data_IF_624263231631
#
_entry.id   IF_624263231631
#
_cell.length_a   1.000
_cell.length_b   1.000
_cell.length_c   1.000
_cell.angle_alpha   90.00
_cell.angle_beta   90.00
_cell.angle_gamma   90.00
#
_symmetry.space_group_name_H-M   'P 1'
#
loop_
_entity.id
_entity.type
_entity.pdbx_description
1 polymer ?
#
# COMPACT_ATOMS: atom_id res chain seq x y z
N UNK A 1 -6.28 -10.48 3.54
CA UNK A 1 -5.83 -8.87 2.99
C UNK A 1 -5.96 -8.70 1.60
N UNK A 2 -6.32 -9.20 0.40
CA UNK A 2 -6.48 -9.13 -0.96
C UNK A 2 -7.40 -9.49 -1.08
N UNK A 3 -8.78 -9.78 -0.21
CA UNK A 3 -9.88 -9.77 0.12
C UNK A 3 -10.76 -8.12 0.38
N UNK A 4 -10.29 -7.60 1.51
CA UNK A 4 -10.06 -6.57 1.73
C UNK A 4 -9.97 -5.22 0.75
N UNK A 5 -8.82 -5.29 0.04
CA UNK A 5 -8.69 -4.43 -1.59
C UNK A 5 -9.86 -4.78 -2.52
N UNK A 6 -10.06 -5.66 -2.55
CA UNK A 6 -10.99 -6.40 -3.59
C UNK A 6 -12.65 -5.89 -3.32
N UNK A 7 -12.84 -5.64 -1.82
CA UNK A 7 -14.18 -5.24 -1.60
C UNK A 7 -14.31 -3.67 -1.66
N UNK A 8 -13.05 -2.81 -1.14
CA UNK A 8 -13.19 -1.71 -1.09
C UNK A 8 -13.23 -0.68 -2.86
N UNK A 9 -12.23 -1.62 -4.18
CA UNK A 9 -12.68 -1.31 -5.09
C UNK A 9 -13.78 -1.71 -6.03
N UNK A 10 -14.88 -2.63 -5.23
CA UNK A 10 -15.73 -3.35 -5.99
C UNK A 10 -16.97 -2.41 -5.41
N UNK A 11 -16.90 -1.57 -4.51
CA UNK A 11 -17.56 -0.63 -4.01
C UNK A 11 -17.73 0.77 -4.48
N UNK A 12 -16.89 1.14 -5.15
CA UNK A 12 -16.52 1.87 -5.58
C UNK A 12 -16.66 2.41 -7.49
N UNK A 13 -16.74 0.69 -8.23
CA UNK A 13 -17.18 0.59 -9.15
C UNK A 13 -18.92 0.68 -9.41
N UNK A 14 -19.14 0.40 -8.56
CA UNK A 14 -20.84 0.56 -8.73
C UNK A 14 -21.57 1.51 -8.65
N UNK A 15 -21.09 2.96 -8.74
CA UNK A 15 -21.55 4.37 -8.44
C UNK A 15 -21.65 4.88 -9.32
N UNK A 16 -20.65 4.73 -10.30
CA UNK A 16 -20.65 5.47 -12.29
C UNK A 16 -21.41 4.46 -13.30
N UNK A 17 -22.71 3.73 -13.28
CA UNK A 17 -23.28 3.20 -13.96
C UNK A 17 -24.85 3.16 -13.85
N UNK A 18 -25.65 3.94 -13.55
CA UNK A 18 -26.83 4.04 -14.14
C UNK A 18 -27.38 5.11 -15.03
N UNK A 19 -27.77 4.95 -16.05
CA UNK A 19 -29.06 5.81 -16.51
C UNK A 19 -29.62 5.00 -17.41
N UNK A 20 -31.08 4.86 -17.45
CA UNK A 20 -31.74 3.71 -17.73
C UNK A 20 -32.22 3.33 -19.22
N UNK A 21 -32.41 2.47 -19.49
CA UNK A 21 -33.34 1.81 -20.54
C UNK A 21 -34.44 0.67 -20.27
N UNK A 22 -35.09 0.97 -20.60
CA UNK A 22 -36.61 0.13 -20.78
C UNK A 22 -36.38 -0.91 -21.83
N UNK A 23 -36.93 -1.91 -21.66
CA UNK A 23 -37.81 -2.92 -22.59
C UNK A 23 -37.38 -4.30 -22.92
N UNK A 24 -38.32 -4.90 -22.56
CA UNK A 24 -38.72 -6.10 -23.19
C UNK A 24 -38.23 -7.69 -22.59
N UNK A 25 -39.45 -8.23 -22.16
CA UNK A 25 -39.12 -9.91 -21.91
C UNK A 25 -39.27 -10.39 -23.38
N UNK A 26 -38.35 -11.75 -22.77
CA UNK A 26 -39.03 -12.83 -23.61
C UNK A 26 -37.78 -14.21 -23.16
N UNK A 27 -39.09 -14.82 -22.54
CA UNK A 27 -38.70 -16.09 -22.13
C UNK A 27 -38.51 -17.36 -23.32
N UNK A 28 -36.97 -17.91 -22.93
CA UNK A 28 -37.36 -19.29 -23.44
C UNK A 28 -36.26 -19.94 -22.48
N UNK A 29 -36.67 -21.02 -22.22
CA UNK A 29 -35.63 -22.07 -21.30
C UNK A 29 -35.12 -23.04 -22.86
N UNK A 30 -33.70 -23.21 -22.07
CA UNK A 30 -33.11 -24.50 -23.03
C UNK A 30 -31.94 -24.92 -22.36
N UNK A 31 -31.61 -25.80 -21.36
CA UNK A 31 -30.77 -26.61 -21.90
C UNK A 31 -28.93 -26.41 -21.07
N UNK A 32 -29.11 -26.91 -19.99
CA UNK A 32 -27.37 -26.37 -19.11
C UNK A 32 -26.74 -27.07 -20.10
N UNK A 33 -25.91 -27.15 -21.53
CA UNK A 33 -24.71 -26.87 -21.59
C UNK A 33 -23.55 -26.27 -20.91
N UNK A 34 -22.97 -26.70 -19.65
CA UNK A 34 -21.70 -26.75 -19.56
C UNK A 34 -20.67 -26.33 -20.42
N UNK A 35 -20.38 -25.12 -20.87
CA UNK A 35 -19.21 -24.45 -21.84
C UNK A 35 -18.57 -24.36 -20.52
N UNK A 36 -17.35 -25.26 -20.07
CA UNK A 36 -16.39 -24.92 -19.56
C UNK A 36 -15.53 -23.91 -20.51
N UNK A 37 -15.39 -22.62 -20.34
CA UNK A 37 -14.50 -22.09 -20.93
C UNK A 37 -13.21 -22.22 -20.78
N UNK A 38 -12.28 -23.45 -20.70
CA UNK A 38 -11.12 -23.53 -20.68
C UNK A 38 -10.44 -22.84 -21.88
N UNK A 39 -10.04 -21.24 -21.78
CA UNK A 39 -9.11 -20.61 -21.97
C UNK A 39 -7.75 -20.99 -21.75
N UNK A 40 -7.71 -22.29 -21.78
CA UNK A 40 -5.88 -22.32 -22.05
C UNK A 40 -5.50 -21.58 -23.25
N UNK A 41 -4.36 -20.96 -22.72
CA UNK A 41 -3.55 -19.89 -23.72
C UNK A 41 -3.13 -21.25 -24.33
N UNK A 42 -2.83 -21.56 -25.25
CA UNK A 42 -2.55 -22.49 -25.90
C UNK A 42 -0.97 -22.12 -26.10
N UNK A 43 -0.32 -23.02 -25.32
CA UNK A 43 1.35 -23.28 -25.55
C UNK A 43 2.17 -22.97 -27.01
N UNK A 44 2.88 -22.45 -26.85
CA UNK A 44 3.43 -22.12 -27.85
C UNK A 44 4.73 -23.35 -28.18
N UNK A 45 5.10 -23.26 -29.87
CA UNK A 45 5.30 -24.67 -30.16
C UNK A 45 6.14 -24.72 -29.77
N UNK A 46 6.76 -25.83 -28.78
CA UNK A 46 7.80 -26.42 -27.91
C UNK A 46 8.99 -26.77 -28.83
N UNK A 47 9.22 -26.80 -30.68
CA UNK A 47 10.03 -26.85 -31.26
C UNK A 47 10.66 -25.48 -31.53
N UNK A 48 10.32 -24.56 -31.09
CA UNK A 48 10.89 -23.30 -31.41
C UNK A 48 11.86 -22.87 -30.54
N UNK A 49 11.82 -23.22 -28.96
CA UNK A 49 12.31 -23.17 -28.42
C UNK A 49 13.64 -24.29 -28.18
N UNK A 50 14.86 -23.36 -28.23
CA UNK A 50 16.14 -24.05 -27.72
C UNK A 50 16.32 -24.04 -25.95
N UNK A 51 16.37 -25.54 -25.80
CA UNK A 51 16.74 -25.57 -24.09
C UNK A 51 18.33 -27.17 -24.40
N UNK A 52 18.59 -26.75 -23.13
CA UNK A 52 19.73 -27.16 -22.72
C UNK A 52 19.27 -28.62 -21.91
N UNK A 53 20.01 -29.18 -21.05
CA UNK A 53 19.60 -30.54 -20.66
C UNK A 53 19.41 -29.77 -19.02
N UNK A 54 20.21 -28.53 -18.46
CA UNK A 54 19.99 -27.93 -17.01
C UNK A 54 18.67 -27.36 -17.39
N UNK A 55 17.85 -27.48 -18.35
CA UNK A 55 16.81 -26.66 -18.54
C UNK A 55 16.52 -24.87 -18.84
N UNK A 56 17.48 -24.17 -19.06
CA UNK A 56 18.14 -23.58 -19.59
C UNK A 56 17.40 -22.90 -21.15
N UNK A 57 16.71 -22.15 -21.47
CA UNK A 57 16.12 -21.83 -22.50
C UNK A 57 17.01 -21.13 -23.48
N UNK A 58 18.14 -21.34 -24.33
CA UNK A 58 19.13 -20.77 -25.13
C UNK A 58 18.65 -20.06 -26.21
N UNK A 59 17.65 -19.85 -27.12
CA UNK A 59 16.69 -19.29 -27.56
C UNK A 59 15.65 -19.77 -28.09
N UNK A 60 14.65 -19.10 -28.47
CA UNK A 60 13.70 -18.85 -29.35
C UNK A 60 14.09 -18.70 -30.91
N UNK A 61 13.13 -19.51 -31.52
CA UNK A 61 13.73 -18.95 -33.33
C UNK A 61 11.92 -19.36 -34.07
N UNK A 62 10.69 -18.94 -32.87
CA UNK A 62 9.73 -18.72 -33.22
C UNK A 62 9.46 -17.04 -33.92
N UNK A 63 8.09 -16.65 -34.67
CA UNK A 63 7.75 -15.50 -35.06
C UNK A 63 6.49 -15.03 -34.59
N UNK A 64 5.89 -15.52 -33.10
CA UNK A 64 4.68 -15.29 -32.73
C UNK A 64 4.80 -14.02 -31.55
N UNK A 65 3.90 -12.97 -32.13
CA UNK A 65 3.66 -11.73 -31.55
C UNK A 65 3.71 -11.91 -29.34
N UNK A 66 2.68 -13.06 -29.58
CA UNK A 66 2.44 -13.71 -27.61
C UNK A 66 3.22 -14.94 -27.94
N UNK A 67 3.90 -15.30 -26.98
CA UNK A 67 4.65 -16.28 -26.78
C UNK A 67 4.09 -17.44 -24.94
N UNK A 68 3.57 -18.34 -25.03
CA UNK A 68 3.59 -18.89 -23.99
C UNK A 68 4.70 -20.07 -24.10
N UNK A 69 6.07 -20.11 -22.70
CA UNK A 69 7.05 -20.58 -23.07
C UNK A 69 5.95 -22.07 -21.90
N UNK A 70 5.99 -23.46 -22.35
CA UNK A 70 5.57 -24.47 -21.82
C UNK A 70 6.12 -25.28 -20.54
N UNK A 71 5.36 -26.07 -19.65
CA UNK A 71 5.66 -26.06 -18.53
C UNK A 71 7.00 -27.33 -18.77
N UNK A 72 6.77 -28.13 -19.84
CA UNK A 72 7.68 -29.14 -20.43
C UNK A 72 8.09 -28.37 -22.20
N UNK A 73 9.26 -29.09 -22.49
CA UNK A 73 10.33 -28.51 -23.85
C UNK A 73 10.37 -29.88 -23.89
N UNK A 74 10.39 -30.93 -24.66
CA UNK A 74 10.94 -32.03 -25.18
C UNK A 74 11.26 -32.82 -24.15
N UNK A 75 10.53 -32.81 -23.30
CA UNK A 75 10.46 -33.74 -21.49
C UNK A 75 11.19 -32.98 -20.50
N UNK A 76 12.13 -31.64 -21.42
CA UNK A 76 13.29 -30.92 -20.10
C UNK A 76 12.01 -29.65 -19.21
N UNK A 77 11.85 -29.67 -17.90
CA UNK A 77 11.47 -28.61 -17.04
C UNK A 77 11.83 -27.33 -17.62
N UNK A 78 11.53 -26.25 -18.07
CA UNK A 78 12.42 -25.07 -18.27
C UNK A 78 12.86 -24.24 -16.81
N UNK A 79 13.89 -24.18 -16.25
CA UNK A 79 14.32 -23.92 -15.10
C UNK A 79 15.00 -22.10 -15.74
N UNK A 80 15.60 -21.43 -16.42
CA UNK A 80 15.85 -20.74 -16.45
C UNK A 80 16.00 -19.86 -18.56
N UNK A 81 15.18 -18.33 -18.71
CA UNK A 81 15.94 -17.88 -19.36
C UNK A 81 17.27 -17.87 -19.80
N UNK A 82 17.68 -18.49 -20.70
CA UNK A 82 19.45 -17.97 -20.70
C UNK A 82 20.12 -16.74 -21.04
N UNK A 83 21.00 -16.24 -20.68
CA UNK A 83 21.55 -15.58 -21.19
C UNK A 83 21.59 -15.26 -22.94
N UNK A 84 20.86 -13.98 -23.29
CA UNK A 84 20.69 -13.45 -24.44
C UNK A 84 19.82 -13.88 -25.11
N UNK A 85 19.03 -14.98 -24.56
CA UNK A 85 17.90 -15.79 -25.49
C UNK A 85 16.95 -15.11 -26.35
N UNK A 86 16.91 -13.66 -25.56
CA UNK A 86 15.59 -13.18 -26.50
C UNK A 86 16.36 -11.66 -26.71
N UNK A 87 17.58 -11.77 -26.79
CA UNK A 87 18.66 -10.22 -27.11
C UNK A 87 18.10 -9.91 -28.54
N UNK A 88 18.03 -8.22 -28.68
CA UNK A 88 17.36 -7.88 -30.20
C UNK A 88 16.01 -8.74 -30.64
N UNK A 89 15.11 -9.13 -29.90
CA UNK A 89 14.34 -9.90 -31.03
C UNK A 89 13.14 -8.89 -31.03
N UNK A 90 12.70 -8.94 -32.10
CA UNK A 90 12.19 -7.61 -32.18
C UNK A 90 10.44 -8.02 -33.02
N UNK A 91 10.25 -9.53 -32.57
CA UNK A 91 8.98 -9.78 -32.77
C UNK A 91 8.18 -9.85 -32.08
N UNK A 92 8.65 -10.70 -30.47
CA UNK A 92 7.86 -11.11 -29.45
C UNK A 92 7.27 -9.92 -28.60
N UNK A 93 6.17 -9.66 -28.18
CA UNK A 93 5.44 -8.43 -27.47
C UNK A 93 4.96 -9.20 -26.05
N UNK A 94 4.43 -10.12 -26.12
CA UNK A 94 4.01 -10.88 -25.04
C UNK A 94 4.97 -12.11 -24.40
N UNK A 95 5.16 -12.62 -23.52
CA UNK A 95 5.22 -13.45 -22.78
C UNK A 95 5.03 -14.22 -21.71
N UNK A 96 4.46 -15.30 -21.67
CA UNK A 96 4.07 -16.14 -20.43
C UNK A 96 5.44 -16.81 -20.05
N UNK A 97 5.72 -17.10 -18.61
CA UNK A 97 6.44 -18.04 -18.40
C UNK A 97 6.67 -19.08 -17.33
N UNK A 98 6.36 -20.47 -16.97
CA UNK A 98 6.18 -21.26 -16.26
C UNK A 98 6.32 -20.88 -15.11
N UNK A 99 5.55 -21.33 -13.80
CA UNK A 99 6.58 -21.08 -12.53
C UNK A 99 7.83 -21.74 -11.98
N UNK A 100 8.33 -22.77 -12.83
CA UNK A 100 9.55 -23.53 -12.92
C UNK A 100 10.59 -22.57 -13.24
N UNK A 101 10.43 -21.66 -14.01
CA UNK A 101 11.44 -20.53 -14.69
C UNK A 101 11.94 -19.77 -13.10
N UNK A 102 12.67 -19.59 -12.74
CA UNK A 102 13.35 -18.85 -11.04
C UNK A 102 14.21 -17.89 -11.83
N UNK A 103 14.87 -17.87 -12.84
CA UNK A 103 15.72 -16.90 -12.91
C UNK A 103 15.76 -16.12 -15.15
N UNK A 104 15.84 -15.13 -14.74
CA UNK A 104 16.29 -14.30 -16.42
C UNK A 104 17.47 -13.99 -16.15
N UNK A 105 18.23 -14.65 -17.50
CA UNK A 105 19.51 -14.78 -17.29
C UNK A 105 19.84 -13.40 -17.88
N UNK A 106 21.16 -13.30 -17.83
CA UNK A 106 22.29 -11.72 -18.50
C UNK A 106 21.51 -11.81 -19.91
N UNK A 107 21.48 -10.29 -20.23
CA UNK A 107 20.92 -9.55 -21.28
C UNK A 107 19.55 -10.22 -21.91
N UNK A 108 19.05 -10.99 -21.78
CA UNK A 108 18.00 -12.19 -21.71
C UNK A 108 17.05 -11.44 -22.79
N UNK A 109 16.32 -10.52 -22.29
CA UNK A 109 15.69 -9.17 -23.51
C UNK A 109 16.15 -8.23 -23.87
N UNK A 110 17.48 -7.69 -23.34
CA UNK A 110 17.94 -6.51 -23.72
C UNK A 110 17.80 -6.26 -25.26
N UNK A 111 17.17 -4.90 -25.81
CA UNK A 111 16.96 -4.45 -26.59
C UNK A 111 15.62 -5.23 -27.16
N UNK A 112 14.77 -5.92 -26.91
CA UNK A 112 14.12 -6.96 -27.08
C UNK A 112 12.41 -5.88 -27.47
N UNK A 113 11.86 -6.24 -27.93
CA UNK A 113 10.23 -5.37 -28.38
C UNK A 113 9.28 -6.51 -27.55
N UNK A 114 9.61 -7.10 -26.44
CA UNK A 114 9.19 -7.40 -25.50
C UNK A 114 8.34 -6.38 -24.84
N UNK A 115 6.94 -5.93 -24.70
CA UNK A 115 6.18 -5.33 -23.91
C UNK A 115 5.47 -5.80 -22.59
N UNK A 116 5.29 -7.18 -22.53
CA UNK A 116 4.66 -7.50 -21.04
C UNK A 116 5.38 -8.95 -21.00
N UNK A 117 6.09 -9.46 -19.37
CA UNK A 117 6.23 -10.19 -18.96
C UNK A 117 5.32 -10.64 -17.76
N UNK A 118 4.73 -11.93 -18.21
CA UNK A 118 3.99 -12.81 -17.11
C UNK A 118 5.37 -13.83 -16.53
N UNK A 119 5.40 -13.64 -15.02
CA UNK A 119 6.46 -14.55 -14.56
C UNK A 119 6.72 -14.51 -13.17
N UNK A 120 5.77 -15.22 -12.88
CA UNK A 120 5.36 -15.51 -10.92
C UNK A 120 6.34 -16.31 -10.73
N UNK A 121 7.34 -17.17 -11.07
CA UNK A 121 8.23 -18.18 -10.63
C UNK A 121 9.55 -17.10 -10.34
N UNK A 122 9.88 -16.16 -10.80
CA UNK A 122 11.49 -15.53 -11.01
C UNK A 122 11.37 -14.62 -9.99
N UNK A 123 12.57 -15.32 -9.21
CA UNK A 123 13.23 -14.79 -8.07
C UNK A 123 14.57 -13.62 -8.05
N UNK A 124 15.45 -14.41 -9.52
CA UNK A 124 16.48 -13.37 -9.70
C UNK A 124 16.45 -13.24 -11.12
N UNK A 125 16.86 -11.46 -11.35
CA UNK A 125 16.67 -10.79 -12.40
C UNK A 125 17.76 -10.18 -12.57
N UNK A 126 18.81 -11.22 -13.80
CA UNK A 126 20.62 -10.85 -13.99
C UNK A 126 20.52 -9.83 -14.56
N UNK A 127 22.01 -9.37 -14.47
CA UNK A 127 22.61 -8.13 -15.71
C UNK A 127 21.85 -8.17 -16.80
N UNK A 128 21.94 -6.74 -16.86
CA UNK A 128 20.73 -6.11 -17.97
C UNK A 128 20.07 -7.01 -18.67
N UNK A 129 18.74 -7.63 -18.05
CA UNK A 129 17.97 -8.48 -18.44
C UNK A 129 17.21 -7.93 -19.83
N UNK A 130 16.20 -6.60 -19.31
CA UNK A 130 15.64 -6.00 -19.74
C UNK A 130 16.04 -4.56 -19.85
N UNK A 131 17.45 -4.66 -20.32
CA UNK A 131 18.18 -3.46 -21.00
C UNK A 131 17.77 -2.52 -21.80
N UNK A 132 17.14 -1.31 -21.97
CA UNK A 132 16.97 -1.13 -23.81
C UNK A 132 15.29 -1.73 -24.30
N UNK A 133 14.54 -2.52 -23.34
CA UNK A 133 13.60 -3.62 -23.95
C UNK A 133 12.41 -2.58 -24.15
N UNK A 134 11.44 -3.15 -24.30
CA UNK A 134 10.44 -2.06 -24.50
C UNK A 134 9.20 -2.63 -23.38
N UNK A 135 9.68 -3.44 -22.25
CA UNK A 135 8.82 -3.53 -21.15
C UNK A 135 8.36 -2.17 -21.03
N UNK A 136 6.66 -3.09 -20.21
CA UNK A 136 5.81 -1.54 -19.78
C UNK A 136 5.86 -1.59 -18.68
N UNK A 137 6.02 -2.88 -17.84
CA UNK A 137 5.97 -2.65 -16.27
C UNK A 137 6.95 -3.85 -15.89
N UNK A 138 7.30 -3.89 -14.48
CA UNK A 138 8.20 -4.48 -14.04
C UNK A 138 6.98 -5.46 -12.86
N UNK A 139 6.82 -6.29 -13.12
CA UNK A 139 6.03 -7.14 -12.25
C UNK A 139 6.59 -8.46 -11.97
N UNK A 140 7.09 -8.70 -10.52
CA UNK A 140 7.88 -9.58 -10.38
C UNK A 140 7.82 -10.05 -8.96
N UNK A 141 6.80 -10.71 -8.59
CA UNK A 141 6.32 -10.51 -7.03
C UNK A 141 6.99 -11.45 -6.66
N UNK A 142 8.02 -12.15 -6.76
CA UNK A 142 8.79 -12.82 -5.92
C UNK A 142 10.41 -12.79 -5.91
N UNK A 143 11.19 -11.62 -7.09
CA UNK A 143 12.12 -11.35 -7.56
C UNK A 143 12.68 -10.75 -5.98
N UNK A 144 13.48 -11.18 -5.77
CA UNK A 144 14.46 -10.92 -4.18
C UNK A 144 15.78 -10.04 -5.08
N UNK A 145 16.64 -10.00 -5.60
CA UNK A 145 17.63 -9.83 -6.23
C UNK A 145 17.57 -9.18 -7.49
N UNK A 146 18.35 -8.10 -7.95
CA UNK A 146 18.12 -7.35 -9.62
C UNK A 146 19.49 -6.99 -9.56
N UNK A 147 20.30 -6.82 -10.73
CA UNK A 147 21.34 -6.68 -11.44
C UNK A 147 21.30 -5.54 -12.45
N UNK A 148 21.58 -4.24 -12.49
CA UNK A 148 20.91 -3.72 -13.36
C UNK A 148 20.60 -3.65 -14.87
N UNK A 149 18.93 -4.48 -14.08
CA UNK A 149 18.10 -5.38 -14.83
C UNK A 149 17.27 -4.12 -16.18
N UNK A 150 17.03 -3.45 -15.50
CA UNK A 150 16.15 -2.26 -16.47
C UNK A 150 16.64 -1.12 -17.26
N UNK A 151 18.25 -0.97 -17.05
CA UNK A 151 18.86 0.18 -17.48
C UNK A 151 18.13 0.79 -18.70
N UNK A 152 17.70 1.98 -19.25
CA UNK A 152 17.34 2.59 -20.43
C UNK A 152 15.91 1.78 -20.88
N UNK A 153 14.88 0.94 -19.98
CA UNK A 153 14.20 0.33 -20.60
C UNK A 153 12.26 1.60 -20.50
N UNK A 154 11.56 0.70 -21.23
CA UNK A 154 10.27 2.03 -21.19
C UNK A 154 9.26 1.30 -19.80
N UNK A 155 9.65 0.87 -18.83
CA UNK A 155 9.04 0.71 -17.85
C UNK A 155 8.15 1.98 -17.03
N UNK A 156 6.83 1.75 -17.01
CA UNK A 156 6.07 2.82 -16.39
C UNK A 156 6.08 2.69 -14.98
N UNK A 157 5.80 1.32 -14.24
CA UNK A 157 5.57 1.10 -12.90
C UNK A 157 6.48 -0.11 -12.60
N UNK A 158 7.50 0.01 -11.48
CA UNK A 158 7.95 -1.28 -10.76
C UNK A 158 6.87 -1.84 -9.65
N UNK A 159 6.22 -3.17 -9.53
CA UNK A 159 6.06 -3.86 -8.26
C UNK A 159 6.79 -4.99 -8.35
N UNK A 160 7.72 -4.69 -7.15
CA UNK A 160 8.58 -6.01 -6.73
C UNK A 160 8.82 -6.10 -5.37
N UNK A 161 7.83 -6.39 -4.70
CA UNK A 161 7.54 -6.48 -2.96
C UNK A 161 8.22 -6.94 -2.40
N UNK A 162 9.01 -7.80 -2.76
CA UNK A 162 10.45 -8.71 -2.04
C UNK A 162 11.54 -8.38 -2.51
N UNK A 163 11.50 -7.18 -3.21
CA UNK A 163 13.25 -6.78 -3.91
C UNK A 163 13.68 -6.12 -2.45
N UNK A 164 15.43 -6.93 -2.30
CA UNK A 164 15.94 -6.10 -0.88
C UNK A 164 16.96 -5.05 -1.20
N UNK A 165 17.41 -5.23 -2.32
CA UNK A 165 18.40 -4.00 -2.85
C UNK A 165 18.30 -3.59 -4.40
N UNK A 166 18.53 -2.45 -4.87
CA UNK A 166 17.84 -1.60 -6.34
C UNK A 166 19.98 -0.89 -6.26
N UNK A 167 20.31 -1.73 -7.35
CA UNK A 167 21.50 -1.31 -7.50
C UNK A 167 21.83 -1.17 -9.00
N UNK A 168 21.73 0.46 -9.52
CA UNK A 168 21.86 1.18 -10.64
C UNK A 168 20.70 0.77 -11.90
N UNK A 169 19.66 -0.34 -11.24
CA UNK A 169 19.01 -1.39 -12.15
C UNK A 169 17.47 -0.27 -12.81
N UNK A 170 17.54 0.27 -12.58
CA UNK A 170 16.30 1.43 -13.03
C UNK A 170 16.89 2.72 -13.80
N UNK A 171 17.66 2.84 -13.99
CA UNK A 171 18.65 3.94 -14.52
C UNK A 171 17.99 4.49 -15.79
N UNK A 172 18.25 5.86 -16.26
CA UNK A 172 17.33 5.98 -17.35
C UNK A 172 15.61 5.60 -17.79
N UNK A 173 15.18 4.92 -16.79
CA UNK A 173 13.89 5.03 -17.19
C UNK A 173 13.00 5.73 -17.02
N UNK A 174 12.93 6.41 -17.97
CA UNK A 174 12.69 8.09 -18.50
C UNK A 174 10.46 7.63 -18.18
N UNK A 175 10.06 6.76 -18.64
CA UNK A 175 8.59 6.90 -18.05
C UNK A 175 8.67 6.17 -17.05
N UNK A 176 8.84 5.66 -16.20
CA UNK A 176 8.55 5.32 -15.03
C UNK A 176 7.74 6.37 -13.84
N UNK A 177 6.75 5.73 -13.42
CA UNK A 177 5.91 7.12 -12.65
C UNK A 177 5.92 6.65 -10.79
N UNK A 178 5.91 4.77 -10.77
CA UNK A 178 5.59 4.53 -9.39
C UNK A 178 6.82 3.37 -9.23
N UNK A 179 7.31 3.35 -8.26
CA UNK A 179 7.87 2.51 -7.49
C UNK A 179 7.46 1.76 -6.28
N UNK A 180 7.13 0.57 -6.25
CA UNK A 180 6.65 -0.20 -5.05
C UNK A 180 7.38 -1.22 -5.16
N UNK A 181 8.59 -1.17 -4.25
CA UNK A 181 9.15 -2.31 -3.46
C UNK A 181 9.26 -2.31 -1.87
N UNK A 182 8.37 -2.97 -0.99
CA UNK A 182 8.15 -2.56 0.20
C UNK A 182 8.95 -3.32 0.98
N UNK A 183 9.75 -4.06 0.45
CA UNK A 183 10.87 -4.90 0.70
C UNK A 183 11.97 -4.34 0.81
N UNK A 184 12.69 -3.44 -0.12
CA UNK A 184 13.73 -2.44 -0.65
C UNK A 184 14.48 -2.12 0.90
N UNK A 185 15.59 -2.30 1.25
CA UNK A 185 16.42 -1.80 2.26
C UNK A 185 17.41 -1.34 1.79
N UNK A 186 17.80 -1.24 0.74
CA UNK A 186 19.16 -0.64 0.33
C UNK A 186 19.15 -0.03 -1.33
N UNK A 187 19.53 1.17 -1.77
CA UNK A 187 19.87 2.06 -3.09
C UNK A 187 21.00 2.07 -3.34
N UNK A 188 21.70 1.88 -4.28
CA UNK A 188 22.95 2.35 -4.75
C UNK A 188 23.03 2.75 -6.20
N UNK A 189 24.26 3.48 -6.46
CA UNK A 189 24.90 3.57 -7.47
C UNK A 189 23.61 4.50 -8.77
N UNK A 190 22.81 5.25 -7.93
CA UNK A 190 22.00 6.03 -8.75
C UNK A 190 21.12 4.94 -9.24
N UNK A 191 20.30 4.24 -8.89
CA UNK A 191 19.95 3.18 -9.19
C UNK A 191 18.66 3.78 -9.75
N UNK A 192 17.87 5.19 -9.53
CA UNK A 192 16.90 5.83 -10.10
C UNK A 192 17.17 6.98 -10.90
N UNK A 193 18.27 7.25 -11.16
CA UNK A 193 19.13 8.24 -11.62
C UNK A 193 18.34 8.51 -13.46
N UNK A 194 17.92 9.65 -13.90
CA UNK A 194 17.27 9.94 -15.33
C UNK A 194 15.98 9.23 -15.27
N UNK A 195 15.28 8.75 -14.22
CA UNK A 195 13.63 8.29 -14.36
C UNK A 195 13.06 9.99 -14.04
N UNK A 196 13.28 10.63 -15.30
CA UNK A 196 12.57 11.74 -15.16
C UNK A 196 11.29 12.37 -15.02
N UNK A 197 10.13 11.12 -15.33
CA UNK A 197 8.87 11.09 -14.90
C UNK A 197 8.84 10.42 -13.63
N UNK A 198 9.54 9.89 -12.82
CA UNK A 198 8.90 9.26 -11.47
C UNK A 198 8.00 10.29 -10.47
N UNK A 199 7.23 9.63 -10.40
CA UNK A 199 6.17 10.39 -9.35
C UNK A 199 6.01 9.89 -7.62
N UNK A 200 5.85 8.59 -7.88
CA UNK A 200 5.94 7.67 -6.57
C UNK A 200 6.90 6.71 -6.30
N UNK A 201 7.47 7.11 -4.88
CA UNK A 201 8.10 6.00 -4.55
C UNK A 201 7.60 5.33 -3.21
N UNK A 202 7.07 4.30 -2.88
CA UNK A 202 6.70 3.39 -1.62
C UNK A 202 7.89 2.42 -1.29
N UNK A 203 8.89 2.80 -0.35
CA UNK A 203 9.88 1.81 0.24
C UNK A 203 9.68 1.57 1.58
N UNK A 204 9.08 0.89 2.21
CA UNK A 204 8.84 0.75 3.57
C UNK A 204 9.44 0.35 4.29
N UNK A 205 10.97 -0.58 3.98
CA UNK A 205 11.58 -1.07 4.55
C UNK A 205 12.95 -0.23 4.28
N UNK A 206 12.97 0.79 3.47
CA UNK A 206 14.53 1.46 3.18
C UNK A 206 14.90 1.72 4.26
N UNK A 207 16.03 2.09 4.64
CA UNK A 207 17.21 2.65 5.65
C UNK A 207 17.72 3.77 5.04
N UNK A 208 18.20 4.29 4.10
CA UNK A 208 18.44 5.70 3.85
C UNK A 208 18.16 5.72 2.33
N UNK A 209 17.65 7.44 2.39
CA UNK A 209 16.66 7.44 1.14
C UNK A 209 18.24 8.83 0.85
N UNK A 210 18.45 8.93 -0.11
CA UNK A 210 19.48 10.87 -0.28
C UNK A 210 18.96 10.29 -1.93
N UNK A 211 18.26 11.65 -2.64
CA UNK A 211 18.50 12.75 -3.66
C UNK A 211 18.90 12.06 -4.67
N UNK A 212 20.58 11.96 -4.77
CA UNK A 212 21.36 11.60 -5.42
C UNK A 212 21.11 10.26 -6.39
N UNK A 213 20.80 9.01 -5.39
CA UNK A 213 20.04 7.95 -6.21
C UNK A 213 18.70 8.18 -7.47
N UNK A 214 18.65 9.34 -6.83
CA UNK A 214 17.37 9.97 -7.96
C UNK A 214 17.76 11.16 -8.28
N UNK A 215 18.59 11.34 -9.20
CA UNK A 215 19.34 12.32 -9.64
C UNK A 215 18.70 12.64 -11.57
N UNK A 216 18.04 13.90 -11.80
CA UNK A 216 17.50 14.30 -12.35
C UNK A 216 15.87 13.39 -12.37
N UNK A 217 15.14 13.09 -11.53
CA UNK A 217 14.23 12.44 -11.04
C UNK A 217 13.43 13.88 -10.63
N UNK A 218 13.07 15.15 -11.12
CA UNK A 218 12.83 16.41 -10.78
C UNK A 218 11.42 16.23 -10.66
N UNK A 219 10.04 15.29 -10.48
CA UNK A 219 8.96 14.94 -10.49
C UNK A 219 8.38 14.10 -9.14
N UNK A 220 8.68 13.89 -8.57
CA UNK A 220 8.57 12.97 -7.04
C UNK A 220 7.38 13.70 -6.69
N UNK A 221 6.47 13.32 -6.26
CA UNK A 221 5.39 14.00 -5.71
C UNK A 221 5.38 13.36 -4.42
N UNK A 222 5.40 11.95 -4.11
CA UNK A 222 5.70 11.43 -3.11
C UNK A 222 6.77 9.94 -2.64
N UNK A 223 6.59 10.48 -1.58
CA UNK A 223 7.85 9.56 -0.74
C UNK A 223 6.92 8.75 0.51
N UNK A 224 7.22 7.40 0.44
CA UNK A 224 6.99 6.63 1.55
C UNK A 224 8.03 5.66 2.06
N UNK A 225 8.37 6.28 3.15
CA UNK A 225 9.80 5.75 3.84
C UNK A 225 9.67 5.08 5.44
N UNK A 226 8.93 4.86 5.88
CA UNK A 226 8.16 4.44 7.27
C UNK A 226 9.70 3.94 8.27
N UNK A 227 10.26 3.40 7.49
CA UNK A 227 11.54 2.93 8.33
C UNK A 227 13.05 3.52 8.04
N UNK A 228 12.94 4.66 7.38
CA UNK A 228 14.08 4.91 6.96
C UNK A 228 14.96 5.50 8.28
N UNK A 229 15.76 5.40 8.63
CA UNK A 229 16.73 6.28 9.58
C UNK A 229 17.12 7.43 9.07
N UNK A 230 17.38 7.28 7.76
CA UNK A 230 18.60 8.54 7.19
C UNK A 230 18.16 9.54 5.89
N UNK A 231 17.22 10.46 6.26
CA UNK A 231 16.91 11.12 4.87
C UNK A 231 17.31 12.62 4.25
N UNK A 232 17.87 11.92 3.12
CA UNK A 232 18.85 13.81 2.72
C UNK A 232 18.27 14.00 1.17
N UNK A 233 17.11 14.88 1.79
CA UNK A 233 16.15 15.37 0.69
C UNK A 233 16.23 16.60 0.52
N UNK A 234 16.59 16.77 -1.38
CA UNK A 234 16.56 18.05 -2.20
C UNK A 234 14.77 17.85 -2.65
N UNK A 235 14.47 18.89 -2.09
CA UNK A 235 13.15 19.79 -2.19
C UNK A 235 12.71 20.35 -4.00
N UNK A 236 12.40 19.87 -5.20
CA UNK A 236 12.75 20.23 -6.15
C UNK A 236 11.10 20.99 -6.81
N UNK A 237 9.64 20.46 -6.31
CA UNK A 237 8.76 20.50 -6.43
C UNK A 237 7.94 20.32 -5.13
N UNK A 238 6.43 20.68 -5.57
CA UNK A 238 5.66 20.32 -4.75
C UNK A 238 5.60 18.63 -4.24
N UNK A 239 5.46 17.84 -3.34
CA UNK A 239 5.63 16.65 -2.63
C UNK A 239 5.29 16.52 -1.24
N UNK A 240 4.54 15.30 -0.96
CA UNK A 240 4.42 14.52 0.36
C UNK A 240 5.61 13.54 0.90
N UNK A 241 6.29 13.50 2.39
CA UNK A 241 7.18 13.15 2.53
C UNK A 241 6.11 12.15 3.84
N UNK A 242 6.15 10.86 3.96
CA UNK A 242 5.95 10.38 4.67
C UNK A 242 7.16 9.39 5.83
N UNK A 243 7.29 9.80 6.57
CA UNK A 243 8.37 9.19 7.46
C UNK A 243 7.98 8.98 8.70
N UNK A 244 8.69 7.86 9.48
CA UNK A 244 8.83 7.19 10.62
C UNK A 244 9.51 7.57 11.76
N UNK A 245 9.14 6.92 13.17
CA UNK A 245 9.53 7.95 14.20
C UNK A 245 11.72 7.17 13.84
N UNK A 246 11.66 6.66 13.12
CA UNK A 246 13.13 6.02 13.31
C UNK A 246 13.96 7.07 12.23
N UNK A 247 13.50 8.39 11.86
CA UNK A 247 14.44 8.92 11.22
C UNK A 247 15.30 9.84 12.29
N UNK A 248 16.83 9.54 11.99
CA UNK A 248 17.61 9.80 13.03
C UNK A 248 18.81 11.20 12.05
N UNK A 249 18.84 10.91 11.07
CA UNK A 249 20.03 11.62 10.04
C UNK A 249 19.15 12.63 9.06
N UNK A 250 20.26 13.12 8.19
CA UNK A 250 19.96 13.51 7.05
C UNK A 250 19.25 14.93 7.13
N UNK A 251 19.72 15.91 6.01
CA UNK A 251 18.82 17.03 6.11
C UNK A 251 17.54 17.03 4.73
N UNK A 252 16.70 18.19 4.80
CA UNK A 252 15.60 18.93 3.77
C UNK A 252 16.33 19.69 3.44
N UNK A 253 16.40 20.06 2.22
CA UNK A 253 16.92 21.09 1.27
C UNK A 253 15.73 21.50 0.36
N UNK A 254 14.91 22.86 0.92
CA UNK A 254 14.21 23.54 0.08
C UNK A 254 14.23 24.99 -0.26
N UNK A 255 15.51 24.95 -0.86
CA UNK A 255 15.93 26.75 -0.57
C UNK A 255 15.08 27.55 -2.13
N UNK A 256 14.19 27.42 -2.61
CA UNK A 256 13.43 27.51 -3.60
C UNK A 256 11.37 27.69 -3.12
N UNK A 257 11.16 27.21 -1.51
CA UNK A 257 10.40 27.25 -1.01
C UNK A 257 8.80 26.24 -1.68
N UNK A 258 9.25 25.00 -2.05
CA UNK A 258 8.03 24.44 -2.79
C UNK A 258 7.19 23.93 -1.41
N UNK A 259 6.13 23.50 -1.92
CA UNK A 259 4.94 22.87 -1.04
C UNK A 259 5.27 22.18 -0.46
N UNK A 260 6.14 21.64 0.26
CA UNK A 260 6.13 19.83 0.84
C UNK A 260 5.77 19.59 2.61
N UNK A 261 4.90 18.46 2.05
CA UNK A 261 4.02 18.50 3.37
C UNK A 261 5.06 17.08 3.96
N UNK A 262 4.67 17.23 4.92
CA UNK A 262 5.49 15.90 5.82
C UNK A 262 4.79 15.58 6.51
N UNK A 263 4.21 14.04 6.56
CA UNK A 263 3.43 13.11 7.53
C UNK A 263 4.22 12.27 8.57
N UNK A 264 4.55 12.54 9.47
CA UNK A 264 5.11 11.94 10.66
C UNK A 264 5.48 12.36 12.07
N UNK A 265 5.68 11.56 12.87
CA UNK A 265 6.07 11.90 14.50
C UNK A 265 5.84 12.97 14.90
N UNK A 266 6.00 14.41 15.73
CA UNK A 266 6.27 15.19 15.79
C UNK A 266 7.75 15.97 15.65
N UNK A 267 7.97 14.88 17.41
CA UNK A 267 9.20 15.24 17.98
C UNK A 267 10.48 15.12 16.61
N UNK A 268 10.48 13.89 15.41
CA UNK A 268 10.91 13.63 15.05
C UNK A 268 11.03 14.72 13.86
N UNK A 269 10.10 14.92 13.12
CA UNK A 269 9.47 16.33 12.25
C UNK A 269 10.45 17.66 12.61
N UNK A 270 9.84 17.73 14.09
CA UNK A 270 10.55 19.16 14.38
C UNK A 270 12.16 19.15 14.42
N UNK A 271 12.73 18.40 14.86
CA UNK A 271 14.08 18.16 15.03
C UNK A 271 14.87 18.19 13.05
N UNK A 272 14.16 17.98 11.97
CA UNK A 272 15.13 17.70 10.59
C UNK A 272 14.39 19.00 9.98
N UNK A 273 13.29 19.54 10.69
CA UNK A 273 13.00 20.59 10.12
C UNK A 273 13.68 22.23 10.49
N UNK A 274 14.08 22.15 11.46
CA UNK A 274 14.70 23.15 11.97
C UNK A 274 15.37 24.55 11.00
N UNK A 275 16.00 24.31 9.93
CA UNK A 275 16.66 25.36 9.13
C UNK A 275 15.58 25.35 8.27
N UNK A 276 14.56 24.98 7.66
CA UNK A 276 13.65 25.50 7.52
C UNK A 276 12.74 26.70 7.21
N UNK A 277 12.04 27.29 6.47
CA UNK A 277 11.23 28.44 6.57
C UNK A 277 10.15 27.96 6.95
N UNK A 278 9.18 28.53 7.93
CA UNK A 278 7.93 28.05 8.49
C UNK A 278 6.82 27.90 7.46
N UNK A 279 7.12 28.81 6.15
CA UNK A 279 6.16 28.99 5.19
C UNK A 279 6.63 27.84 4.01
N UNK A 280 7.62 27.15 3.98
CA UNK A 280 8.65 25.95 3.30
C UNK A 280 7.98 24.37 3.64
N UNK A 281 7.39 24.46 4.54
CA UNK A 281 6.72 23.07 4.62
C UNK A 281 5.42 23.38 5.33
N UNK A 282 4.33 21.89 5.47
CA UNK A 282 3.34 22.02 6.13
C UNK A 282 3.80 20.62 7.44
N UNK A 283 3.50 20.37 8.06
CA UNK A 283 4.28 18.92 9.07
C UNK A 283 2.39 18.85 9.25
N UNK A 284 2.11 17.65 9.34
CA UNK A 284 1.19 16.81 9.94
C UNK A 284 1.76 15.65 10.33
N UNK A 285 1.14 15.51 11.97
CA UNK A 285 1.52 14.89 13.22
C UNK A 285 0.27 13.28 12.26
N UNK A 286 1.27 12.27 12.65
CA UNK A 286 0.36 11.02 12.93
C UNK A 286 -0.32 10.28 13.73
N UNK A 287 -0.22 11.44 14.65
CA UNK A 287 -1.31 10.92 15.88
C UNK A 287 -2.84 11.87 16.02
N UNK A 288 -2.89 12.30 14.87
CA UNK A 288 -4.11 13.54 15.03
C UNK A 288 -4.89 13.19 13.71
N UNK A 289 -4.30 12.68 12.53
CA UNK A 289 -4.59 12.45 10.90
C UNK A 289 -6.02 11.63 11.11
N UNK A 290 -6.43 10.91 11.85
CA UNK A 290 -8.16 10.36 11.80
C UNK A 290 -8.28 11.06 12.80
N UNK A 291 -9.73 11.45 12.21
CA UNK A 291 -11.32 11.67 12.62
C UNK A 291 -11.61 11.35 13.41
N UNK A 292 -12.15 11.10 15.15
CA UNK A 292 -13.12 10.93 16.29
C UNK A 292 -14.29 11.75 15.74
N UNK A 293 -15.74 10.72 15.55
CA UNK A 293 -16.87 10.84 15.64
C UNK A 293 -17.62 11.04 16.77
N UNK A 294 -17.03 10.30 17.69
CA UNK A 294 -17.22 11.11 19.33
C UNK A 294 -17.62 9.12 19.52
N UNK A 295 -18.34 9.21 20.77
CA UNK A 295 -18.69 7.74 21.82
C UNK A 295 -20.42 7.89 21.61
N UNK A 296 -20.85 6.42 21.60
CA UNK A 296 -22.58 6.44 21.45
C UNK A 296 -22.79 5.00 22.06
N UNK A 297 -23.86 5.21 23.27
CA UNK A 297 -24.23 3.72 23.88
C UNK A 297 -25.26 3.42 22.92
N UNK A 298 -25.30 1.72 23.65
CA UNK A 298 -26.26 0.77 23.36
C UNK A 298 -27.04 0.23 24.05
N UNK A 299 -27.76 0.18 24.37
CA UNK A 299 -28.64 0.07 25.70
C UNK A 299 -29.05 -1.33 25.67
N UNK A 300 -29.35 -1.79 24.35
CA UNK A 300 -29.14 -3.59 24.36
C UNK A 300 -28.57 -4.33 25.00
N UNK A 301 -27.48 -4.06 25.11
CA UNK A 301 -26.21 -4.83 25.45
C UNK A 301 -25.23 -3.91 26.11
N UNK A 302 -25.92 -3.13 27.00
CA UNK A 302 -24.85 -2.17 27.66
C UNK A 302 -23.63 -1.77 27.36
N UNK A 303 -23.52 -1.61 25.76
CA UNK A 303 -22.37 -1.49 24.63
C UNK A 303 -22.21 0.05 24.99
N UNK A 304 -20.48 0.60 24.96
CA UNK A 304 -20.28 1.24 24.39
C UNK A 304 -19.38 1.25 22.80
N UNK A 305 -19.73 2.47 21.52
CA UNK A 305 -19.33 2.26 20.47
C UNK A 305 -18.32 4.06 20.52
N UNK A 306 -16.95 3.78 19.80
CA UNK A 306 -16.42 4.55 19.45
C UNK A 306 -16.36 4.84 17.66
N UNK A 307 -16.68 6.20 17.20
CA UNK A 307 -16.22 5.69 15.64
C UNK A 307 -15.52 6.89 15.38
N UNK A 308 -14.85 6.42 14.02
CA UNK A 308 -13.25 6.70 13.61
C UNK A 308 -13.78 6.55 12.46
N UNK A 309 -12.88 8.01 11.65
CA UNK A 309 -13.20 8.57 9.83
C UNK A 309 -12.06 8.79 9.70
N UNK A 310 -11.36 8.22 8.33
CA UNK A 310 -10.35 8.81 7.75
C UNK A 310 -10.98 9.51 6.48
N UNK A 311 -10.43 10.97 6.19
CA UNK A 311 -10.76 11.21 4.91
C UNK A 311 -9.42 11.19 4.29
N UNK A 312 -10.42 10.03 3.17
CA UNK A 312 -9.34 9.64 2.10
C UNK A 312 -8.72 10.62 1.05
N UNK A 313 -8.72 11.78 1.29
CA UNK A 313 -8.22 12.98 0.25
C UNK A 313 -6.64 13.29 1.10
N UNK A 314 -6.88 13.45 2.22
CA UNK A 314 -5.92 13.94 3.31
C UNK A 314 -4.84 13.05 3.06
N UNK A 315 -4.94 11.49 3.23
CA UNK A 315 -3.71 10.92 3.41
C UNK A 315 -3.28 9.82 1.52
N UNK A 316 -3.65 10.69 0.77
CA UNK A 316 -3.55 10.16 -0.54
C UNK A 316 -4.25 8.38 -0.43
N UNK A 317 -4.97 8.17 0.66
CA UNK A 317 -5.38 6.91 1.65
C UNK A 317 -5.29 5.80 0.43
N UNK A 318 -6.24 6.09 -0.77
CA UNK A 318 -5.85 4.87 -2.00
C UNK A 318 -4.75 4.41 -2.23
N UNK A 319 -3.63 5.22 -2.53
CA UNK A 319 -2.57 4.78 -3.21
C UNK A 319 -1.56 4.52 -1.99
N UNK A 320 -1.64 4.57 -0.85
CA UNK A 320 -1.22 4.45 0.53
C UNK A 320 -1.66 2.78 0.53
N UNK A 321 -2.91 2.57 0.64
CA UNK A 321 -3.73 1.13 0.37
C UNK A 321 -3.37 0.25 -0.34
N UNK A 322 -3.08 0.73 -1.87
CA UNK A 322 -3.10 0.05 -3.19
C UNK A 322 -1.11 -0.46 -2.99
N UNK A 323 -0.88 0.73 -2.34
CA UNK A 323 0.93 0.07 -2.20
C UNK A 323 0.89 -0.61 -1.61
N UNK A 324 0.26 -1.26 -0.34
CA UNK A 324 1.14 -1.63 0.61
C UNK A 324 1.02 -2.91 0.85
N UNK A 325 2.07 -3.99 1.42
CA UNK A 325 1.77 -5.19 1.40
C UNK A 325 1.32 -5.45 2.63
N UNK A 326 1.03 -4.87 3.81
CA UNK A 326 0.22 -5.36 4.82
C UNK A 326 -0.69 -3.88 5.50
N UNK A 327 -1.68 -3.78 5.39
CA UNK A 327 -2.83 -2.63 5.90
C UNK A 327 -3.72 -3.30 6.61
N UNK A 328 -3.59 -2.43 8.19
CA UNK A 328 -4.88 -2.61 8.90
C UNK A 328 -5.55 -1.22 8.99
N UNK A 329 -6.89 -1.73 10.04
CA UNK A 329 -7.38 -0.45 10.61
C UNK A 329 -7.89 -0.99 12.16
N UNK A 330 -8.19 -0.25 12.79
CA UNK A 330 -8.17 -0.65 14.36
C UNK A 330 -8.43 0.34 14.94
N UNK A 331 -8.10 -0.12 16.69
CA UNK A 331 -8.10 1.13 17.93
C UNK A 331 -7.22 0.79 18.83
N UNK A 332 -6.74 1.16 19.80
CA UNK A 332 -6.05 0.75 20.64
C UNK A 332 -6.36 1.68 21.62
N UNK A 333 -6.21 0.95 23.24
CA UNK A 333 -7.01 1.43 24.49
C UNK A 333 -6.36 0.41 25.44
N UNK A 334 -7.28 1.56 26.72
CA UNK A 334 -6.67 1.04 27.97
C UNK A 334 -7.85 1.56 29.24
N UNK A 335 -7.65 0.98 30.44
CA UNK A 335 -8.44 1.32 31.14
C UNK A 335 -7.70 1.79 32.41
N UNK A 336 -6.50 2.47 32.01
CA UNK A 336 -5.40 2.80 33.23
C UNK A 336 -6.01 4.09 32.93
N UNK A 337 -6.29 4.64 34.17
CA UNK A 337 -6.43 6.80 33.97
C UNK A 337 -5.45 7.17 33.37
N UNK A 338 -5.58 8.44 32.25
CA UNK A 338 -5.10 9.17 31.88
C UNK A 338 -5.07 10.70 31.91
N UNK A 339 -6.34 10.72 33.21
CA UNK A 339 -6.92 12.21 33.65
C UNK A 339 -5.71 13.43 33.94
N UNK A 340 -4.55 12.74 34.19
CA UNK A 340 -3.40 13.63 34.97
C UNK A 340 -2.21 13.48 33.58
N UNK A 341 -2.65 13.02 32.41
CA UNK A 341 -1.90 13.47 31.65
C UNK A 341 -1.97 14.19 30.63
N UNK A 342 -1.19 14.87 29.86
CA UNK A 342 -1.24 15.96 28.91
C UNK A 342 -1.68 14.85 27.44
N UNK A 343 -2.06 15.37 26.46
CA UNK A 343 -2.36 15.02 25.39
C UNK A 343 -1.39 14.26 24.79
N UNK A 344 -0.44 15.14 24.61
CA UNK A 344 1.09 14.50 24.10
C UNK A 344 1.41 13.39 25.03
N UNK A 345 1.41 12.99 26.48
CA UNK A 345 1.78 11.92 26.74
C UNK A 345 0.69 10.54 26.94
N UNK A 346 -0.69 11.28 26.49
CA UNK A 346 -1.38 10.09 26.50
C UNK A 346 -1.29 9.55 24.90
N UNK A 347 -1.06 10.63 24.18
CA UNK A 347 -0.61 9.89 22.57
C UNK A 347 0.33 8.80 22.83
N UNK A 348 1.92 9.60 23.45
CA UNK A 348 2.93 8.24 23.44
C UNK A 348 2.55 6.85 24.46
N UNK A 349 1.68 6.95 25.46
CA UNK A 349 1.08 5.67 26.23
C UNK A 349 0.21 4.84 25.36
N UNK A 350 -0.85 5.81 24.53
CA UNK A 350 -1.90 4.91 23.62
C UNK A 350 -1.26 4.46 22.43
N UNK A 351 0.16 3.51 22.02
CA UNK A 351 0.26 3.30 20.94
C UNK A 351 -0.13 1.71 20.67
N UNK A 352 -0.16 1.09 19.26
CA UNK A 352 0.06 -0.53 19.60
C UNK A 352 1.18 -1.32 19.75
N UNK A 353 1.26 -1.64 20.45
CA UNK A 353 2.11 -2.64 21.20
C UNK A 353 2.87 -2.39 22.66
N UNK A 354 2.79 -1.07 22.89
CA UNK A 354 2.99 -0.71 24.32
C UNK A 354 2.03 -1.11 25.59
N UNK A 355 3.05 -1.25 26.84
CA UNK A 355 2.93 -1.99 28.02
C UNK A 355 1.42 -1.56 28.66
N UNK A 356 0.14 -2.33 28.90
CA UNK A 356 -1.06 -1.87 29.50
C UNK A 356 -1.79 -1.36 28.41
N UNK A 357 -1.64 -1.64 27.20
CA UNK A 357 -2.61 -1.32 26.15
C UNK A 357 -3.05 -2.40 25.17
N UNK A 358 -4.49 -2.43 24.77
CA UNK A 358 -5.28 -3.42 23.74
C UNK A 358 -5.37 -2.65 22.88
N UNK A 359 -4.84 -3.74 21.76
CA UNK A 359 -4.90 -3.47 20.20
C UNK A 359 -5.80 -4.37 19.60
N UNK A 360 -6.99 -3.71 19.09
CA UNK A 360 -7.73 -4.58 18.27
C UNK A 360 -7.90 -3.79 16.73
N UNK A 361 -8.15 -5.05 15.55
CA UNK A 361 -8.60 -5.02 14.37
C UNK A 361 -9.73 -4.51 14.02
N UNK A 362 -10.27 -3.74 12.91
CA UNK A 362 -11.55 -3.26 13.02
C UNK A 362 -11.79 -4.50 12.15
N UNK A 363 -13.38 -4.84 12.69
CA UNK A 363 -13.80 -6.45 11.54
C UNK A 363 -14.92 -5.29 10.72
N UNK A 364 -15.78 -4.46 11.05
CA UNK A 364 -16.34 -3.92 9.88
C UNK A 364 -16.13 -2.35 9.64
N UNK A 365 -16.13 -1.67 8.19
CA UNK A 365 -16.18 -0.68 7.81
C UNK A 365 -17.00 -0.34 7.04
N UNK A 366 -17.08 1.32 6.82
CA UNK A 366 -18.23 1.59 5.70
C UNK A 366 -17.28 2.56 5.11
N UNK A 367 -17.49 2.81 3.57
CA UNK A 367 -16.70 4.01 2.73
C UNK A 367 -18.05 4.87 2.03
N UNK A 368 -17.47 6.04 1.69
CA UNK A 368 -19.03 6.92 0.57
C UNK A 368 -18.11 7.26 -0.28
N UNK A 369 -16.82 6.92 -0.56
CA UNK A 369 -16.25 7.43 -1.38
C UNK A 369 -14.93 8.61 -1.09
N UNK A 370 -15.56 9.64 0.42
CA UNK A 370 -14.37 10.56 0.63
C UNK A 370 -14.52 9.67 2.20
N UNK A 371 -14.57 9.57 2.84
CA UNK A 371 -14.53 8.89 4.28
C UNK A 371 -14.51 7.80 3.83
N UNK A 372 -12.86 7.01 5.52
CA UNK A 372 -13.52 5.57 5.35
C UNK A 372 -14.17 5.67 7.30
N UNK A 373 -15.21 5.15 7.30
CA UNK A 373 -15.73 4.98 8.65
C UNK A 373 -15.32 3.38 9.90
N UNK A 374 -14.68 3.23 10.51
CA UNK A 374 -14.51 2.40 11.20
C UNK A 374 -15.24 2.67 13.04
N UNK A 375 -15.41 1.48 13.74
CA UNK A 375 -15.83 1.69 14.48
C UNK A 375 -15.08 0.59 15.97
N UNK A 376 -15.03 1.02 17.46
CA UNK A 376 -14.62 0.24 17.86
C UNK A 376 -15.52 -0.22 18.89
N UNK A 377 -16.11 -1.32 19.13
CA UNK A 377 -17.55 -1.84 19.91
C UNK A 377 -17.60 -2.32 21.11
N UNK A 378 -17.60 -1.66 22.89
CA UNK A 378 -17.33 -2.78 23.79
C UNK A 378 -18.96 -3.00 24.12
N UNK A 379 -18.99 -4.29 24.59
CA UNK A 379 -20.28 -4.90 24.72
C UNK A 379 -20.38 -5.42 26.15
N UNK A 380 -21.51 -5.82 26.52
CA UNK A 380 -22.32 -6.44 27.92
C UNK A 380 -20.81 -5.52 28.93
N UNK A 381 -20.71 -4.52 29.50
CA UNK A 381 -20.06 -3.85 30.04
C UNK A 381 -20.75 -4.09 31.48
N UNK A 382 -19.99 -4.88 32.45
CA UNK A 382 -21.06 -4.65 33.73
C UNK A 382 -21.69 -3.77 34.23
N UNK A 383 -22.86 -3.76 35.38
CA UNK A 383 -23.50 -2.56 35.54
C UNK A 383 -22.45 -2.01 37.02
N UNK A 384 -21.51 -2.53 37.58
CA UNK A 384 -20.60 -2.03 38.63
C UNK A 384 -19.06 -1.57 37.80
N UNK A 385 -19.38 -1.09 36.12
CA UNK A 385 -18.22 -0.72 35.35
C UNK A 385 -18.45 0.19 34.52
N UNK A 386 -20.08 0.79 35.05
CA UNK A 386 -20.17 1.95 33.56
C UNK A 386 -20.01 2.78 34.23
N UNK A 387 -19.06 3.41 34.85
CA UNK A 387 -18.20 4.81 35.21
C UNK A 387 -17.26 4.60 34.83
N UNK A 388 -16.41 3.19 34.37
CA UNK A 388 -15.21 3.11 34.19
C UNK A 388 -14.73 3.89 32.36
N UNK A 389 -13.99 4.52 32.51
CA UNK A 389 -13.37 5.15 31.45
C UNK A 389 -12.46 4.70 30.48
N UNK A 390 -12.72 4.28 29.04
CA UNK A 390 -12.29 3.82 28.43
C UNK A 390 -11.77 4.88 27.52
N UNK A 391 -9.99 5.19 27.78
CA UNK A 391 -9.03 5.75 26.66
C UNK A 391 -8.79 4.88 25.25
N UNK A 392 -9.00 6.15 24.24
CA UNK A 392 -9.14 5.00 23.46
C UNK A 392 -8.79 5.68 21.56
N UNK A 393 -8.09 5.31 21.05
CA UNK A 393 -7.82 6.29 19.64
C UNK A 393 -7.66 4.87 19.01
N UNK A 394 -8.33 5.53 17.66
CA UNK A 394 -8.39 4.81 16.67
C UNK A 394 -7.03 4.69 15.75
N UNK A 395 -6.44 3.74 14.83
CA UNK A 395 -5.50 3.65 14.01
C UNK A 395 -5.26 3.05 12.57
N UNK A 396 -5.02 3.55 11.72
CA UNK A 396 -4.53 2.93 10.06
C UNK A 396 -3.02 2.44 10.13
N UNK A 397 -2.80 1.22 10.24
CA UNK A 397 -1.68 0.75 9.94
C UNK A 397 -0.97 0.48 8.57
N UNK A 398 -0.06 0.89 7.81
CA UNK A 398 0.53 0.64 6.69
C UNK A 398 1.62 0.46 6.47
N UNK A 399 2.14 -1.07 6.38
CA UNK A 399 3.88 -1.34 6.58
C UNK A 399 4.36 -1.01 7.31
N UNK A 400 3.60 -1.09 8.61
CA UNK A 400 4.22 -0.79 10.26
C UNK A 400 4.30 0.42 10.56
N UNK A 401 4.22 1.39 9.88
CA UNK A 401 3.46 3.15 9.66
C UNK A 401 2.42 2.71 10.71
N UNK A 402 2.19 3.77 11.79
CA UNK A 402 1.12 3.83 12.34
C UNK A 402 0.70 5.20 12.33
N UNK A 403 -0.70 5.51 11.61
CA UNK A 403 -1.28 7.02 12.01
C UNK A 403 -2.49 6.52 12.80
N UNK A 404 -2.81 7.98 13.46
CA UNK A 404 -4.26 7.22 14.89
C UNK A 404 -4.76 8.56 14.25
N UNK A 405 -5.67 8.57 15.39
CA UNK A 405 -6.67 9.61 15.75
C UNK A 405 -6.21 10.43 17.09
N UNK A 406 -6.77 11.65 17.57
CA UNK A 406 -6.81 11.87 18.67
C UNK A 406 -6.99 11.29 19.53
N UNK A 407 -6.55 10.77 21.29
CA UNK A 407 -7.03 10.15 22.25
C UNK A 407 -8.38 10.61 22.33
N UNK A 408 -9.05 9.64 22.80
CA UNK A 408 -11.06 10.26 23.42
C UNK A 408 -10.91 9.02 24.70
N UNK A 409 -11.63 9.62 25.23
CA UNK A 409 -12.55 8.74 26.52
C UNK A 409 -13.60 8.99 26.93
N UNK A 410 -14.16 7.71 27.49
CA UNK A 410 -15.76 8.15 27.55
C UNK A 410 -15.94 6.80 28.67
N UNK A 411 -17.10 6.96 29.62
CA UNK A 411 -17.52 5.57 30.42
C UNK A 411 -18.85 5.22 29.46
N UNK A 412 -19.45 4.35 29.99
CA UNK A 412 -20.99 3.84 29.46
C UNK A 412 -21.95 5.48 30.37
N UNK A 413 -21.74 5.58 31.70
CA UNK A 413 -22.65 6.43 32.18
C UNK A 413 -22.67 8.29 31.45
N UNK A 414 -20.86 8.17 31.28
CA UNK A 414 -20.95 9.79 30.89
C UNK A 414 -21.86 9.98 29.62
N UNK A 415 -21.67 8.80 28.59
CA UNK A 415 -22.68 9.38 27.36
C UNK A 415 -24.05 9.12 27.27
N UNK A 416 -24.40 8.28 28.59
CA UNK A 416 -26.19 8.16 29.08
C UNK A 416 -26.24 9.44 29.71
N UNK A 417 -25.78 9.86 30.53
CA UNK A 417 -25.90 11.33 30.78
C UNK A 417 -25.91 12.05 30.26
N UNK A 418 -24.68 12.34 28.97
CA UNK A 418 -25.20 13.57 27.75
C UNK A 418 -26.83 13.18 27.48
N UNK A 419 -27.20 12.03 26.53
CA UNK A 419 -28.54 11.30 25.68
C UNK A 419 -29.18 11.93 26.53
N UNK A 420 -29.62 11.49 27.89
CA UNK A 420 -30.32 12.17 29.20
C UNK A 420 -30.46 13.41 29.15
N UNK A 421 -29.78 14.48 29.20
CA UNK A 421 -29.87 15.73 28.94
C UNK A 421 -29.96 16.57 27.77
N UNK A 422 -30.17 15.90 26.65
CA UNK A 422 -29.92 16.16 25.01
C UNK A 422 -31.47 16.22 24.80
N UNK A 423 -31.87 18.06 24.64
CA UNK A 423 -33.21 18.19 24.72
C UNK A 423 -33.81 17.63 23.23
N UNK A 424 -32.88 17.20 21.79
CA UNK A 424 -33.39 16.75 20.87
C UNK A 424 -33.47 14.96 21.01
N UNK A 425 -33.01 14.47 22.03
CA UNK A 425 -33.58 13.22 22.10
C UNK A 425 -34.73 12.72 22.34
N UNK A 426 -35.64 11.89 21.44
CA UNK A 426 -36.75 11.38 21.90
C UNK A 426 -37.13 10.64 23.64
N UNK A 427 -37.95 11.05 23.74
CA UNK A 427 -37.92 10.24 25.27
C UNK A 427 -37.71 8.44 25.07
N UNK A 428 -38.25 7.82 24.02
CA UNK A 428 -38.46 6.71 24.21
C UNK A 428 -36.76 6.14 23.96
N UNK A 429 -36.00 7.01 23.36
CA UNK A 429 -34.52 6.58 23.67
C UNK A 429 -33.81 6.88 25.31
N UNK A 430 -34.38 7.83 25.71
CA UNK A 430 -33.88 8.09 27.02
C UNK A 430 -34.75 7.33 27.86
N UNK A 431 -35.84 6.74 28.11
CA UNK A 431 -36.19 5.67 28.61
C UNK A 431 -35.63 4.14 28.48
N UNK A 432 -35.22 3.80 27.60
CA UNK A 432 -34.15 2.72 27.42
C UNK A 432 -32.90 3.01 28.03
N UNK A 433 -32.59 4.15 28.01
CA UNK A 433 -31.14 4.53 29.03
C UNK A 433 -31.39 4.54 30.15
N UNK A 434 -32.61 5.30 30.64
CA UNK A 434 -32.85 4.79 32.12
C UNK A 434 -32.45 3.42 32.74
N UNK A 435 -33.72 2.58 31.71
CA UNK A 435 -33.67 0.89 32.07
C UNK A 435 -32.11 0.36 32.01
N UNK A 436 -31.40 1.10 31.22
CA UNK A 436 -29.70 0.06 31.41
C UNK A 436 -28.97 0.99 32.46
N UNK A 437 -29.12 1.92 32.92
CA UNK A 437 -28.73 2.38 34.50
C UNK A 437 -29.28 1.78 35.36
N UNK A 438 -29.95 1.10 35.35
CA UNK A 438 -31.05 0.46 36.46
C UNK A 438 -32.19 1.30 36.96
N UNK A 439 -32.13 2.27 36.16
CA UNK A 439 -33.42 3.58 36.87
C UNK A 439 -34.58 3.46 36.35
N UNK A 440 -35.37 3.18 37.05
CA UNK A 440 -37.10 2.82 37.09
C UNK A 440 -37.56 3.51 36.83
#
# INVERSE_FOLDING_TARGET
>A
MKKFVSVALSAIMTVSVLAPCRGVMAQQAAESETVSTYSASRASDESKFIIDENGVITSYKGYKLTVTVPETIKGIIPTKIGDGAFENNVVVRNITLPDSVTVIGKNAFKKSYVETVTANGVVELQDSCFAQSRLKSADFPKTEVEHNAFNGSNIASVDMPKLKSADGGFTDCKKMKTVKASSLESIANGAFSGCTALQKVYASKLKKFDSSDFSDSKTIEMLFLPSADTINLDVTHNMTLYCGDNWKNGDISNPNKFALNIIGGDDVVSQHTQNLDSDAYIHRSTDDIIDTLGAQIRTKDNGLRFGFQIDMQKLDFFSLLLSATDASFGFVYTYDSLNDKTEAEKNQILRAGASGVHTRTAGNYNSNGFYFNYNAVFTSIPSNHLSDKVYIRGYFCVDGMYIYSPVVSNSYADVALAVLNDEYVEQGIKNNVKLSLGEV
#
